data_IF_102743599571
#
_entry.id   IF_102743599571
#
_cell.length_a   1.000
_cell.length_b   1.000
_cell.length_c   1.000
_cell.angle_alpha   90.00
_cell.angle_beta   90.00
_cell.angle_gamma   90.00
#
_symmetry.space_group_name_H-M   'P 1'
#
loop_
_entity.id
_entity.type
_entity.pdbx_description
1 polymer ?
#
# COMPACT_ATOMS: atom_id res chain seq x y z
N UNK A 1 -10.41 -1.46 8.34
CA UNK A 1 -9.50 -0.64 9.22
C UNK A 1 -8.42 0.34 8.82
N UNK A 2 -7.54 1.19 8.96
CA UNK A 2 -6.65 1.89 8.52
C UNK A 2 -5.75 2.10 9.37
N UNK A 3 -4.78 2.01 9.77
CA UNK A 3 -3.76 2.23 10.83
C UNK A 3 -2.71 3.30 10.76
N UNK A 4 -2.39 3.75 11.63
CA UNK A 4 -1.69 5.06 11.64
C UNK A 4 -0.28 5.49 10.10
N UNK A 5 -0.24 6.32 9.55
CA UNK A 5 0.77 6.81 8.69
C UNK A 5 0.41 5.85 7.64
N UNK A 6 -0.42 5.23 6.66
CA UNK A 6 -0.80 4.34 5.98
C UNK A 6 -0.83 5.32 5.28
N UNK A 7 -0.60 4.98 3.73
CA UNK A 7 -0.38 5.42 2.51
C UNK A 7 -0.87 5.08 1.76
N UNK A 8 -2.22 5.25 0.93
CA UNK A 8 -2.66 4.59 -0.16
C UNK A 8 -3.44 5.62 -1.03
N UNK A 9 -2.46 5.30 -2.62
CA UNK A 9 -2.70 5.96 -3.70
C UNK A 9 -4.30 6.06 -4.27
N UNK A 10 -4.16 6.88 -5.39
CA UNK A 10 -5.50 6.80 -5.90
C UNK A 10 -6.36 5.25 -6.76
N UNK A 11 -7.57 5.07 -6.51
CA UNK A 11 -7.83 4.19 -6.94
C UNK A 11 -7.83 2.61 -6.41
N UNK A 12 -7.23 2.95 -4.57
CA UNK A 12 -7.09 1.66 -3.80
C UNK A 12 -8.44 1.15 -3.63
N UNK A 13 -8.99 0.19 -3.66
CA UNK A 13 -9.75 -0.67 -2.80
C UNK A 13 -9.95 -1.57 -1.49
N UNK A 14 -10.10 -1.57 -0.70
CA UNK A 14 -9.99 -2.06 0.60
C UNK A 14 -11.07 -2.41 1.17
N UNK A 15 -11.25 -4.11 1.20
CA UNK A 15 -12.64 -4.87 1.58
C UNK A 15 -12.46 -5.14 2.69
N UNK A 16 -13.05 -5.36 3.79
CA UNK A 16 -13.00 -6.38 4.88
C UNK A 16 -11.32 -6.75 5.34
N UNK A 17 -10.34 -5.40 5.39
CA UNK A 17 -9.01 -5.19 5.31
C UNK A 17 -8.55 -4.80 6.65
N UNK A 18 -7.91 -4.86 7.18
CA UNK A 18 -6.93 -4.17 8.19
C UNK A 18 -5.28 -3.76 8.06
N UNK A 19 -5.48 -2.81 7.62
CA UNK A 19 -3.94 -2.14 7.32
C UNK A 19 -3.35 -1.81 8.67
N UNK A 20 -1.85 -2.62 8.80
CA UNK A 20 -1.37 -1.91 10.15
C UNK A 20 -0.70 -0.01 10.12
N UNK A 21 -0.54 0.07 8.86
CA UNK A 21 0.18 1.13 8.78
C UNK A 21 1.49 1.47 8.51
N UNK A 22 2.02 2.57 8.96
CA UNK A 22 3.74 2.76 8.76
C UNK A 22 3.98 3.29 10.00
N UNK A 23 5.80 3.30 10.31
CA UNK A 23 6.38 3.65 11.61
C UNK A 23 6.89 4.84 10.61
N UNK A 24 7.19 5.60 9.75
CA UNK A 24 7.41 6.50 9.43
C UNK A 24 6.98 7.06 7.89
N UNK A 25 6.49 8.42 7.77
CA UNK A 25 6.60 8.60 6.35
C UNK A 25 7.42 8.86 5.49
N UNK A 26 7.82 8.60 4.03
CA UNK A 26 8.26 8.95 3.56
C UNK A 26 8.34 10.04 2.45
N UNK A 27 9.31 10.75 2.17
CA UNK A 27 8.83 12.35 2.04
C UNK A 27 8.94 12.10 0.41
N UNK A 28 8.39 13.01 0.03
CA UNK A 28 8.23 13.34 -1.80
C UNK A 28 9.85 12.68 -2.52
N UNK A 29 10.51 13.06 -2.55
CA UNK A 29 11.67 13.02 -2.99
C UNK A 29 12.05 11.49 -3.02
N UNK A 30 12.29 10.85 -1.21
CA UNK A 30 12.25 9.50 -1.79
C UNK A 30 11.40 8.67 -2.40
N UNK A 31 10.38 8.84 -2.30
CA UNK A 31 8.90 8.43 -3.04
C UNK A 31 9.52 8.21 -4.71
N UNK A 32 9.96 9.61 -5.37
CA UNK A 32 10.08 9.80 -6.17
C UNK A 32 11.85 9.02 -6.85
N UNK A 33 12.44 9.43 -6.20
CA UNK A 33 13.87 8.57 -6.26
C UNK A 33 13.30 6.71 -7.00
N UNK A 34 12.39 6.29 -5.41
CA UNK A 34 12.46 4.88 -5.16
C UNK A 34 11.75 4.71 -6.91
N UNK A 35 10.81 5.68 -7.14
CA UNK A 35 9.94 5.40 -7.90
C UNK A 35 10.42 5.05 -9.93
N UNK A 36 11.71 6.04 -9.47
CA UNK A 36 12.55 6.79 -10.97
C UNK A 36 13.74 4.89 -10.92
N UNK A 37 14.02 4.58 -9.75
CA UNK A 37 15.18 3.08 -9.65
C UNK A 37 13.92 2.00 -9.87
N UNK A 38 12.36 2.15 -10.00
CA UNK A 38 11.52 0.98 -10.49
C UNK A 38 11.17 -0.25 -9.22
N UNK A 39 11.43 0.77 -7.91
CA UNK A 39 11.20 0.29 -6.78
C UNK A 39 10.07 0.66 -5.97
N UNK A 40 9.15 0.02 -5.09
CA UNK A 40 7.92 0.23 -4.41
C UNK A 40 7.96 1.07 -3.07
N UNK A 41 7.47 2.14 -3.33
CA UNK A 41 7.29 2.83 -1.45
C UNK A 41 6.52 2.41 -0.81
N UNK A 42 6.54 2.74 0.51
CA UNK A 42 5.86 1.89 1.82
C UNK A 42 4.26 2.56 1.11
N UNK A 43 3.28 2.00 1.39
CA UNK A 43 1.81 2.01 1.26
C UNK A 43 1.48 1.09 0.35
N UNK A 44 0.01 1.12 -0.14
CA UNK A 44 -0.32 0.77 -1.41
C UNK A 44 -0.20 1.32 -2.47
N UNK A 45 -0.02 1.09 -3.70
CA UNK A 45 0.10 1.65 -5.04
C UNK A 45 -1.28 1.99 -6.21
N UNK A 46 -0.89 2.44 -6.72
CA UNK A 46 -2.81 2.93 -7.20
C UNK A 46 -3.02 1.44 -8.19
N UNK A 47 -4.57 1.92 -8.02
CA UNK A 47 -5.60 0.60 -8.61
C UNK A 47 -5.63 -0.83 -7.98
N UNK A 48 -5.03 -0.70 -6.66
CA UNK A 48 -4.64 -1.98 -6.38
C UNK A 48 -5.82 -2.25 -5.33
N UNK A 49 -6.78 -3.63 -5.14
CA UNK A 49 -7.58 -4.07 -4.79
C UNK A 49 -6.79 -5.33 -3.76
N UNK A 50 -7.42 -5.24 -2.64
CA UNK A 50 -6.99 -5.95 -1.38
C UNK A 50 -8.47 -6.48 -0.91
N UNK A 51 -8.75 -7.08 -0.62
CA UNK A 51 -9.92 -8.36 0.76
C UNK A 51 -9.36 -9.15 1.10
N UNK A 52 -9.91 -9.46 2.45
CA UNK A 52 -9.94 -10.34 3.22
C UNK A 52 -8.97 -10.37 3.83
N UNK A 53 -7.89 -9.40 4.31
CA UNK A 53 -6.24 -9.82 4.40
C UNK A 53 -5.92 -8.14 5.89
N UNK A 54 -5.09 -8.93 6.26
CA UNK A 54 -4.06 -8.37 7.37
C UNK A 54 -2.93 -7.83 6.50
N UNK A 55 -2.75 -6.39 6.62
CA UNK A 55 -1.62 -5.63 5.73
C UNK A 55 -0.56 -5.16 6.91
N UNK A 56 0.45 -5.66 7.02
CA UNK A 56 1.27 -5.34 7.94
C UNK A 56 1.98 -3.85 8.06
N UNK A 57 3.06 -3.78 8.91
CA UNK A 57 3.80 -2.26 8.90
C UNK A 57 4.44 -2.52 7.73
N UNK A 58 4.80 -1.27 6.99
CA UNK A 58 5.67 -0.86 6.35
C UNK A 58 5.14 -1.63 5.00
N UNK A 59 4.41 -1.98 4.72
CA UNK A 59 4.04 -2.95 3.40
C UNK A 59 4.39 -1.81 2.21
N UNK A 60 5.13 -2.73 1.50
CA UNK A 60 5.13 -1.88 -0.38
C UNK A 60 4.47 -2.65 -1.22
N UNK A 61 3.18 -2.26 -1.53
CA UNK A 61 2.32 -2.79 -2.39
C UNK A 61 2.51 -2.27 -3.58
N UNK A 62 2.90 -2.84 -4.88
CA UNK A 62 2.76 -2.00 -6.07
C UNK A 62 1.13 -1.29 -6.20
N UNK A 63 1.60 -0.63 -7.63
CA UNK A 63 0.49 -0.70 -8.45
C UNK A 63 -0.27 -1.89 -9.33
N UNK A 64 -1.79 -1.84 -9.69
CA UNK A 64 -2.60 -2.75 -10.06
C UNK A 64 -2.42 -4.27 -9.76
N UNK A 65 -2.13 -4.35 -8.08
CA UNK A 65 -1.97 -5.65 -7.79
C UNK A 65 -3.49 -5.90 -7.32
N UNK A 66 -3.72 -7.25 -7.49
CA UNK A 66 -4.96 -7.83 -6.40
C UNK A 66 -4.45 -9.02 -5.34
N UNK A 67 -4.83 -8.71 -4.11
CA UNK A 67 -4.69 -9.50 -3.00
C UNK A 67 -5.96 -10.16 -2.67
N UNK A 68 -6.50 -10.94 -3.39
CA UNK A 68 -7.89 -11.69 -2.67
C UNK A 68 -7.66 -13.05 -3.01
N UNK A 69 -8.56 -13.68 -1.98
CA UNK A 69 -7.89 -15.63 -1.95
C UNK A 69 -9.36 -16.05 -3.17
N UNK A 70 -8.78 -16.90 -3.76
CA UNK A 70 -9.71 -17.69 -4.53
C UNK A 70 -10.35 -18.72 -4.02
N UNK A 71 -11.79 -18.53 -3.73
CA UNK A 71 -12.47 -19.25 -2.80
C UNK A 71 -11.97 -20.02 -1.88
#
# INVERSE_FOLDING_TARGET
IVGERSRLDYGVELQDTVMMGADYYQTESEIASLLAEGKVPIGIGRNTKIKNCIIGKNAKIGKEVVIANKE
#
